data_IF_352638624430
#
_entry.id   IF_352638624430
#
_cell.length_a   1.000
_cell.length_b   1.000
_cell.length_c   1.000
_cell.angle_alpha   90.00
_cell.angle_beta   90.00
_cell.angle_gamma   90.00
#
_symmetry.space_group_name_H-M   'P 1'
#
loop_
_entity.id
_entity.type
_entity.pdbx_description
1 polymer ?
#
# COMPACT_ATOMS: atom_id res chain seq x y z
N UNK A 1 -5.95 13.76 0.31
CA UNK A 1 -5.72 12.83 -0.66
C UNK A 1 -5.18 13.77 -2.12
N UNK A 2 -4.18 13.18 -2.11
CA UNK A 2 -3.08 13.24 -3.44
C UNK A 2 -2.71 11.95 -4.64
N UNK A 3 -3.02 11.82 -5.80
CA UNK A 3 -2.41 10.88 -6.29
C UNK A 3 -1.03 10.95 -7.77
N UNK A 4 -0.05 11.20 -7.47
CA UNK A 4 1.01 11.35 -8.09
C UNK A 4 1.18 10.15 -9.21
N UNK A 5 1.58 10.25 -10.38
CA UNK A 5 1.66 9.54 -11.69
C UNK A 5 2.30 9.56 -11.58
N UNK A 6 3.50 8.44 -12.35
CA UNK A 6 5.34 7.97 -12.62
C UNK A 6 5.34 9.04 -13.43
N UNK A 7 6.12 9.36 -13.61
CA UNK A 7 6.78 10.34 -15.00
C UNK A 7 6.34 9.86 -16.23
N UNK A 8 6.31 10.33 -17.10
CA UNK A 8 5.21 10.14 -18.64
C UNK A 8 4.61 9.10 -18.89
N UNK A 9 3.44 8.84 -17.26
CA UNK A 9 2.67 8.41 -17.38
C UNK A 9 1.49 9.08 -17.55
N UNK A 10 0.28 8.37 -18.13
CA UNK A 10 -0.93 9.50 -18.98
C UNK A 10 -1.97 8.83 -17.63
N UNK A 11 -2.84 9.86 -17.38
CA UNK A 11 -3.37 9.80 -16.34
C UNK A 11 -5.25 8.89 -16.64
N UNK A 12 -5.38 7.99 -16.16
CA UNK A 12 -6.87 7.23 -16.98
C UNK A 12 -7.86 7.71 -16.08
N UNK A 13 -9.20 7.54 -17.14
CA UNK A 13 -10.36 7.97 -16.14
C UNK A 13 -10.62 7.71 -14.74
N UNK A 14 -9.91 6.73 -14.13
CA UNK A 14 -10.10 5.92 -12.86
C UNK A 14 -8.38 5.69 -12.75
N UNK A 15 -7.03 6.43 -12.04
CA UNK A 15 -5.89 5.43 -12.10
C UNK A 15 -5.91 4.28 -10.53
N UNK A 16 -6.62 5.11 -9.55
CA UNK A 16 -6.86 4.15 -8.66
C UNK A 16 -7.51 2.52 -9.11
N UNK A 17 -9.10 2.87 -9.59
CA UNK A 17 -9.78 1.36 -9.73
C UNK A 17 -8.81 0.50 -11.05
N UNK A 18 -8.19 1.06 -11.96
CA UNK A 18 -6.85 0.60 -12.88
C UNK A 18 -5.72 -0.04 -11.79
N UNK A 19 -5.36 0.93 -10.92
CA UNK A 19 -4.53 -0.12 -9.73
C UNK A 19 -4.85 -1.41 -8.60
N UNK A 20 -6.18 -1.08 -8.74
CA UNK A 20 -6.55 -2.13 -7.33
C UNK A 20 -7.33 -3.23 -8.23
N UNK A 21 -7.35 -2.88 -9.70
CA UNK A 21 -7.73 -4.07 -10.74
C UNK A 21 -6.73 -4.93 -10.87
N UNK A 22 -5.44 -4.16 -11.57
CA UNK A 22 -4.53 -5.22 -11.94
C UNK A 22 -3.66 -5.63 -10.99
N UNK A 23 -3.25 -4.98 -9.50
CA UNK A 23 -2.23 -5.36 -8.94
C UNK A 23 -2.73 -5.66 -7.43
N UNK A 24 -2.84 -6.94 -7.33
CA UNK A 24 -3.24 -7.87 -6.13
C UNK A 24 -2.39 -8.16 -4.93
N UNK A 25 -1.06 -8.01 -4.84
CA UNK A 25 -0.10 -8.38 -3.41
C UNK A 25 0.14 -6.94 -2.84
N UNK A 26 -0.57 -6.60 -1.93
CA UNK A 26 -0.48 -5.84 -1.32
C UNK A 26 0.73 -6.15 0.43
N UNK A 27 1.83 -5.34 0.63
CA UNK A 27 2.55 -5.33 1.27
C UNK A 27 1.81 -4.00 2.43
N UNK A 28 2.04 -4.54 3.53
CA UNK A 28 1.12 -3.78 4.58
C UNK A 28 2.35 -3.35 5.86
N UNK A 29 2.98 -2.12 5.42
CA UNK A 29 4.15 -1.46 6.42
C UNK A 29 3.37 -1.33 7.64
N UNK A 30 3.84 -1.64 8.69
CA UNK A 30 2.75 -1.35 9.97
C UNK A 30 1.85 -1.76 10.79
N UNK A 31 1.64 -3.23 9.93
CA UNK A 31 0.30 -3.36 9.77
C UNK A 31 0.38 -4.25 12.14
N UNK A 32 -0.68 -4.04 12.32
CA UNK A 32 -0.61 -4.82 13.43
C UNK A 32 -1.45 -5.88 14.20
N UNK A 33 -1.44 -7.14 14.95
CA UNK A 33 -1.99 -7.92 15.68
C UNK A 33 -3.16 -7.51 16.43
N UNK A 34 -3.33 -5.90 16.72
CA UNK A 34 -4.07 -5.64 17.55
C UNK A 34 -5.58 -4.97 17.11
N UNK A 35 -6.86 -5.45 17.21
CA UNK A 35 -7.70 -4.98 16.08
C UNK A 35 -8.16 -4.02 16.15
N UNK A 36 -7.88 -3.14 17.67
CA UNK A 36 -8.22 -1.73 17.76
C UNK A 36 -7.39 -0.79 16.89
N UNK A 37 -6.17 -1.25 15.87
CA UNK A 37 -5.45 -0.37 14.91
C UNK A 37 -5.85 -0.43 13.57
N UNK A 38 -6.22 0.18 13.48
CA UNK A 38 -6.94 1.08 11.71
C UNK A 38 -6.18 0.25 10.78
N UNK A 39 -5.03 -0.35 10.65
CA UNK A 39 -3.85 -1.24 9.88
C UNK A 39 -4.98 -2.55 9.89
N UNK A 40 -5.32 -3.12 11.38
CA UNK A 40 -5.96 -4.36 11.11
C UNK A 40 -7.02 -4.31 10.40
N UNK A 41 -8.07 -3.54 11.21
CA UNK A 41 -9.53 -3.79 10.50
C UNK A 41 -9.47 -3.17 8.63
N UNK A 42 -8.43 -2.16 8.25
CA UNK A 42 -8.69 -1.91 7.33
C UNK A 42 -7.69 -3.34 6.22
N UNK A 43 -6.83 -3.64 6.31
CA UNK A 43 -5.99 -4.79 5.87
C UNK A 43 -7.06 -6.17 6.23
N UNK A 44 -7.75 -6.64 6.44
CA UNK A 44 -8.64 -7.82 7.19
C UNK A 44 -10.01 -7.55 6.08
N UNK A 45 -10.56 -6.64 5.53
CA UNK A 45 -11.25 -5.95 4.80
C UNK A 45 -10.70 -6.19 3.31
N UNK A 46 -9.12 -5.83 3.14
CA UNK A 46 -8.90 -6.04 1.37
C UNK A 46 -8.65 -7.23 1.66
N UNK A 47 -8.34 -8.42 2.42
CA UNK A 47 -8.19 -10.01 2.64
C UNK A 47 -9.32 -10.41 2.20
N UNK A 48 -10.75 -10.04 3.08
CA UNK A 48 -11.87 -10.53 2.71
C UNK A 48 -12.07 -10.24 0.89
N UNK A 49 -11.63 -8.95 0.38
CA UNK A 49 -12.01 -8.61 -0.95
C UNK A 49 -11.01 -9.38 -1.91
N UNK A 50 -10.65 -10.21 -1.38
CA UNK A 50 -9.56 -11.48 -2.23
C UNK A 50 -8.01 -10.69 -2.48
N UNK A 51 -7.75 -9.70 -2.01
CA UNK A 51 -6.15 -9.48 -2.11
C UNK A 51 -5.18 -10.49 -1.24
N UNK A 52 -4.01 -10.50 -2.07
CA UNK A 52 -3.07 -11.50 -1.20
C UNK A 52 -2.42 -10.23 -0.11
N UNK A 53 -2.15 -10.33 1.34
CA UNK A 53 -1.98 -9.24 2.04
C UNK A 53 -0.50 -10.36 2.70
N UNK A 54 0.35 -9.53 2.98
CA UNK A 54 2.15 -9.40 3.62
C UNK A 54 2.23 -8.52 4.17
N UNK A 55 1.78 -8.81 5.78
CA UNK A 55 2.65 -8.22 6.53
C UNK A 55 3.68 -7.70 7.06
N UNK A 56 4.04 -6.34 7.32
CA UNK A 56 5.37 -5.97 7.33
C UNK A 56 5.74 -5.35 8.27
N UNK A 57 6.12 -6.17 9.99
CA UNK A 57 5.94 -5.33 10.83
C UNK A 57 7.28 -6.16 11.35
N UNK A 58 8.47 -5.64 12.17
CA UNK A 58 9.70 -6.30 12.80
C UNK A 58 8.78 -6.60 14.28
N UNK A 59 7.97 -6.30 14.61
CA UNK A 59 7.04 -6.98 16.04
C UNK A 59 6.17 -7.69 16.54
N UNK A 60 5.96 -7.97 15.19
CA UNK A 60 4.50 -9.25 14.83
C UNK A 60 5.14 -10.30 14.11
N UNK A 61 4.57 -11.54 14.66
CA UNK A 61 5.47 -12.83 13.48
C UNK A 61 4.18 -13.51 12.76
N UNK A 62 2.81 -13.05 13.44
CA UNK A 62 1.82 -13.49 12.35
C UNK A 62 0.73 -11.85 12.69
N UNK A 63 0.09 -11.89 11.59
CA UNK A 63 -1.09 -11.27 11.79
C UNK A 63 -2.59 -11.57 10.67
N UNK A 64 -3.33 -11.80 10.88
CA UNK A 64 -4.56 -12.03 9.97
C UNK A 64 -4.11 -13.66 9.40
N UNK A 65 -3.44 -14.77 9.88
CA UNK A 65 -3.25 -15.62 9.60
C UNK A 65 -1.88 -15.58 8.58
N UNK A 66 -1.11 -14.76 8.39
CA UNK A 66 -0.17 -14.41 7.33
C UNK A 66 0.66 -14.37 8.14
N UNK A 67 2.37 -14.69 7.75
CA UNK A 67 3.61 -14.54 8.15
C UNK A 67 3.64 -13.02 8.09
N UNK A 68 4.37 -12.61 8.94
CA UNK A 68 5.01 -11.28 9.65
C UNK A 68 6.54 -11.20 8.86
N UNK A 69 6.59 -10.35 8.42
CA UNK A 69 8.28 -10.09 7.79
C UNK A 69 8.66 -8.48 8.32
N UNK A 70 9.95 -8.97 8.50
CA UNK A 70 10.40 -7.22 9.49
C UNK A 70 10.65 -6.11 8.72
N UNK A 71 11.05 -6.37 7.44
CA UNK A 71 11.19 -5.51 5.73
C UNK A 71 10.81 -5.91 4.77
N UNK A 72 10.39 -5.31 3.94
CA UNK A 72 9.79 -5.66 2.71
C UNK A 72 10.97 -6.60 1.80
N UNK A 73 12.17 -6.12 2.18
CA UNK A 73 13.06 -6.78 1.01
C UNK A 73 13.57 -8.29 1.83
N UNK A 74 12.52 -9.02 2.84
CA UNK A 74 12.77 -10.11 3.34
C UNK A 74 12.04 -11.13 3.08
N UNK A 75 10.54 -10.82 1.67
CA UNK A 75 9.39 -10.80 1.57
C UNK A 75 9.86 -11.67 0.36
N UNK A 76 9.92 -12.85 0.41
CA UNK A 76 10.14 -13.74 -1.07
C UNK A 76 9.06 -13.84 -2.04
N UNK A 77 8.46 -13.18 -2.48
CA UNK A 77 6.84 -12.96 -3.57
C UNK A 77 6.94 -11.40 -3.79
N UNK A 78 6.29 -11.51 -5.09
CA UNK A 78 6.49 -9.88 -5.69
C UNK A 78 5.52 -9.12 -4.94
N UNK A 79 5.80 -7.92 -4.23
CA UNK A 79 5.32 -6.97 -4.04
C UNK A 79 4.33 -5.94 -5.42
N UNK A 80 3.06 -6.02 -5.16
CA UNK A 80 2.53 -4.64 -5.98
C UNK A 80 1.88 -3.62 -5.48
N UNK A 81 1.62 -3.25 -4.42
CA UNK A 81 1.32 -2.38 -3.68
C UNK A 81 2.05 -2.32 -2.03
N UNK A 82 2.66 -1.04 -2.40
CA UNK A 82 3.26 -1.09 -0.67
C UNK A 82 2.37 -0.23 -0.16
N UNK A 83 1.40 -0.50 0.81
CA UNK A 83 0.43 0.08 1.81
C UNK A 83 0.83 0.27 3.43
N UNK A 84 0.74 1.79 3.59
CA UNK A 84 1.83 2.48 4.95
C UNK A 84 1.13 3.20 5.71
N UNK A 85 0.94 1.97 6.86
CA UNK A 85 0.66 2.72 8.44
C UNK A 85 1.50 2.83 9.58
N UNK A 86 2.97 3.70 8.63
CA UNK A 86 3.25 4.01 9.84
C UNK A 86 3.48 6.17 10.01
N UNK A 87 4.27 6.79 10.54
CA UNK A 87 4.07 8.26 11.00
C UNK A 87 5.02 8.60 9.81
N UNK A 88 4.07 9.65 9.13
CA UNK A 88 4.84 10.50 8.26
C UNK A 88 6.66 10.76 8.35
N UNK A 89 6.87 10.42 9.43
CA UNK A 89 8.56 10.49 9.16
C UNK A 89 9.24 9.37 9.14
N UNK A 90 8.25 8.28 9.33
CA UNK A 90 8.99 7.24 8.62
C UNK A 90 8.90 6.69 7.38
N UNK A 91 7.98 7.15 6.28
CA UNK A 91 8.03 7.14 4.77
C UNK A 91 8.89 7.28 4.41
N UNK A 92 9.99 7.82 4.40
CA UNK A 92 11.25 7.84 3.30
C UNK A 92 11.56 6.56 3.17
N UNK A 93 12.32 6.43 4.10
CA UNK A 93 12.92 4.49 4.08
C UNK A 93 11.69 3.62 3.59
N UNK A 94 10.54 3.64 3.99
CA UNK A 94 9.74 2.49 3.69
C UNK A 94 9.33 3.01 1.64
N UNK A 95 9.55 4.30 1.57
CA UNK A 95 9.86 4.44 -0.16
C UNK A 95 10.79 3.76 -0.89
N UNK A 96 11.90 4.17 0.18
CA UNK A 96 13.56 3.57 -0.51
C UNK A 96 13.01 2.15 -0.85
N UNK A 97 12.74 1.40 0.22
CA UNK A 97 12.26 -0.04 -0.01
C UNK A 97 11.36 -0.79 -0.76
N UNK A 98 10.92 0.41 -1.16
CA UNK A 98 9.14 0.00 -1.98
C UNK A 98 10.13 -0.10 -3.67
N UNK A 99 10.58 0.81 -3.63
CA UNK A 99 11.47 1.11 -4.90
C UNK A 99 12.49 -0.26 -4.96
N UNK A 100 13.22 -0.44 -3.98
CA UNK A 100 14.22 -1.91 -4.58
C UNK A 100 13.27 -3.13 -4.41
N UNK A 101 12.29 -3.58 -3.42
CA UNK A 101 11.49 -4.86 -4.02
C UNK A 101 10.46 -4.21 -5.23
N UNK A 102 10.86 -3.18 -6.16
CA UNK A 102 9.92 -3.12 -7.17
C UNK A 102 8.70 -2.95 -7.43
N UNK A 103 8.14 -2.42 -6.04
CA UNK A 103 6.88 -2.17 -6.01
C UNK A 103 6.07 -1.57 -7.23
N UNK A 104 5.03 -1.16 -7.54
CA UNK A 104 3.98 -0.56 -8.51
C UNK A 104 3.64 0.99 -7.95
N UNK A 105 3.22 0.52 -6.65
CA UNK A 105 2.78 2.12 -6.05
C UNK A 105 2.91 1.77 -4.49
N UNK A 106 3.28 3.11 -4.04
CA UNK A 106 2.95 3.25 -2.44
C UNK A 106 1.87 4.13 -2.03
N UNK A 107 1.09 3.22 -1.35
CA UNK A 107 -0.39 4.07 -0.94
C UNK A 107 0.03 4.49 0.43
N UNK A 108 -0.20 6.33 0.90
CA UNK A 108 0.16 6.54 2.67
C UNK A 108 -1.44 6.53 2.70
N UNK A 109 -1.50 5.99 3.60
CA UNK A 109 -2.94 5.76 4.04
C UNK A 109 -3.39 7.08 4.98
N UNK A 110 -4.61 7.62 5.61
CA UNK A 110 -5.18 8.94 5.91
C UNK A 110 -4.38 9.54 7.18
N UNK A 111 -3.99 10.60 6.60
CA UNK A 111 -3.25 11.68 7.25
C UNK A 111 -1.48 11.28 7.47
N UNK A 112 -1.02 10.28 6.26
CA UNK A 112 -0.10 10.32 6.25
C UNK A 112 -0.03 11.02 4.55
N UNK A 113 0.97 11.80 4.54
CA UNK A 113 1.58 12.65 3.03
C UNK A 113 3.39 12.52 3.76
N UNK A 114 4.41 12.83 2.63
CA UNK A 114 5.16 13.21 2.55
C UNK A 114 6.01 13.50 1.13
N UNK A 115 5.80 14.65 1.15
CA UNK A 115 5.78 15.26 -0.23
C UNK A 115 7.48 14.92 -0.48
N UNK A 116 8.73 15.00 -0.09
CA UNK A 116 9.99 14.53 -0.85
C UNK A 116 9.82 13.11 -0.94
N UNK A 117 9.34 12.41 -0.22
CA UNK A 117 9.53 10.73 -0.39
C UNK A 117 8.55 10.49 -1.29
N UNK A 118 7.42 11.19 -2.08
CA UNK A 118 6.31 11.08 -2.71
C UNK A 118 7.03 11.31 -4.42
N UNK A 119 7.73 12.36 -4.35
CA UNK A 119 8.96 12.62 -5.46
C UNK A 119 9.38 11.66 -5.63
N UNK A 120 9.75 11.23 -4.96
CA UNK A 120 11.12 9.84 -5.37
C UNK A 120 10.62 8.78 -5.69
N UNK A 121 9.32 8.13 -4.89
CA UNK A 121 8.72 7.61 -5.55
C UNK A 121 7.80 7.36 -6.86
N UNK A 122 7.98 8.76 -7.16
CA UNK A 122 7.20 9.23 -8.48
C UNK A 122 8.25 9.17 -9.58
N UNK A 123 9.53 9.44 -9.17
CA UNK A 123 10.58 9.83 -10.37
C UNK A 123 11.40 8.18 -10.36
N UNK A 124 10.73 7.74 -9.38
CA UNK A 124 11.78 6.17 -9.47
C UNK A 124 10.58 5.36 -10.26
N UNK A 125 9.62 5.76 -10.29
CA UNK A 125 8.19 4.86 -11.44
C UNK A 125 6.86 4.58 -10.63
N UNK A 126 6.78 4.86 -9.39
CA UNK A 126 5.82 4.52 -8.71
C UNK A 126 4.74 5.07 -8.99
N UNK A 127 3.32 4.65 -8.87
CA UNK A 127 2.38 5.18 -8.94
C UNK A 127 2.21 5.97 -7.08
N UNK A 128 2.14 6.98 -6.98
CA UNK A 128 2.01 7.53 -5.30
C UNK A 128 0.21 7.86 -4.85
N UNK A 129 -0.20 7.48 -4.07
CA UNK A 129 -1.02 7.46 -3.36
C UNK A 129 -1.23 8.57 -1.83
N UNK A 130 -1.56 9.35 -1.30
CA UNK A 130 -1.52 9.91 -0.24
C UNK A 130 -2.44 10.16 0.67
N UNK A 131 -2.84 10.30 1.72
CA UNK A 131 -3.75 10.97 2.35
C UNK A 131 -5.40 9.54 2.20
N UNK A 132 -5.45 8.94 1.84
CA UNK A 132 -6.33 7.65 1.34
C UNK A 132 -6.68 6.76 2.50
N UNK A 133 -7.86 6.28 2.49
CA UNK A 133 -7.64 4.98 3.17
C UNK A 133 -8.21 3.75 1.69
N UNK A 134 -7.44 3.08 1.80
CA UNK A 134 -7.48 2.28 0.54
C UNK A 134 -8.85 1.17 0.59
N UNK A 135 -9.25 0.87 1.99
CA UNK A 135 -11.00 0.46 2.18
C UNK A 135 -11.93 1.09 1.48
N UNK A 136 -11.58 2.22 1.67
CA UNK A 136 -12.78 3.01 1.54
C UNK A 136 -12.79 3.61 -0.69
N UNK A 137 -11.71 3.67 -0.61
CA UNK A 137 -11.31 3.81 -2.29
C UNK A 137 -11.45 2.69 -2.97
N UNK A 138 -11.15 1.63 -2.44
CA UNK A 138 -11.80 0.12 -2.68
C UNK A 138 -13.97 -0.03 -2.83
N UNK A 139 -13.89 0.14 -1.77
CA UNK A 139 -15.44 0.01 -1.50
C UNK A 139 -16.66 1.03 -2.70
N UNK A 140 -15.58 2.51 -2.48
CA UNK A 140 -16.32 2.94 -3.87
C UNK A 140 -16.02 2.86 -5.17
N UNK A 141 -15.34 2.20 -5.33
CA UNK A 141 -15.23 1.27 -6.72
C UNK A 141 -15.95 -0.10 -6.48
N UNK A 142 -16.44 -0.72 -5.74
CA UNK A 142 -16.79 -1.99 -5.35
C UNK A 142 -17.41 -2.55 -6.75
N UNK A 143 -18.27 -1.67 -7.05
CA UNK A 143 -18.65 -2.63 -8.35
C UNK A 143 -18.24 -2.36 -9.55
N UNK A 144 -17.44 -1.67 -9.72
CA UNK A 144 -16.19 -2.31 -11.33
C UNK A 144 -14.98 -2.73 -10.91
N UNK A 145 -15.03 -3.80 -9.42
CA UNK A 145 -13.74 -4.50 -9.04
C UNK A 145 -14.48 -5.73 -8.93
N UNK A 146 -15.72 -5.65 -8.77
CA UNK A 146 -16.52 -7.24 -8.44
C UNK A 146 -16.88 -7.70 -10.17
N UNK A 147 -17.16 -7.08 -10.87
CA UNK A 147 -17.33 -7.02 -12.52
C UNK A 147 -16.04 -7.81 -13.47
#
# INVERSE_FOLDING_TARGET
>A
MRVLLPDGAEASADTILELLKKYKTIAVVGLSSNPMRPSHGVTEYMQCAGYRIIPVNPNETEVLGEKSYPWLEDVPEKIDIVNVFRRAEEVPPVVESAIRVGAKAVWMQLGIEHEEAAEKARAAGLLVIEDACILVEHRRRARELTR
#
